data_IF_111062538148
#
_entry.id   IF_111062538148
#
_cell.length_a   1.000
_cell.length_b   1.000
_cell.length_c   1.000
_cell.angle_alpha   90.00
_cell.angle_beta   90.00
_cell.angle_gamma   90.00
#
_symmetry.space_group_name_H-M   'P 1'
#
loop_
_entity.id
_entity.type
_entity.pdbx_description
1 polymer ?
#
# COMPACT_ATOMS: atom_id res chain seq x y z
N UNK A 1 13.99 8.27 19.78
CA UNK A 1 14.12 7.53 18.14
C UNK A 1 13.55 5.67 18.50
N UNK A 2 12.64 5.39 18.97
CA UNK A 2 13.06 4.17 19.71
C UNK A 2 12.78 2.91 19.07
N UNK A 3 12.58 3.02 17.81
CA UNK A 3 13.05 1.79 17.23
C UNK A 3 13.65 2.09 15.66
N UNK A 4 14.82 2.87 15.74
CA UNK A 4 15.73 2.74 14.80
C UNK A 4 15.60 2.79 13.20
N UNK A 5 14.22 2.97 13.00
CA UNK A 5 13.44 3.25 11.84
C UNK A 5 13.78 4.14 11.06
N UNK A 6 14.31 5.03 11.40
CA UNK A 6 14.24 7.10 11.10
C UNK A 6 15.91 7.56 11.61
N UNK A 7 16.74 7.67 10.96
CA UNK A 7 17.89 8.59 10.86
C UNK A 7 17.43 9.85 10.89
N UNK A 8 18.59 10.81 12.04
CA UNK A 8 18.45 12.41 11.85
C UNK A 8 19.43 12.75 12.19
N UNK A 9 20.15 13.91 10.76
CA UNK A 9 20.99 14.73 10.93
C UNK A 9 20.88 15.72 10.19
N UNK A 10 21.64 16.70 10.74
CA UNK A 10 21.27 18.00 10.47
C UNK A 10 20.01 18.21 9.71
N UNK A 11 19.24 18.43 10.84
CA UNK A 11 17.33 18.58 10.71
C UNK A 11 16.88 17.93 9.39
N UNK A 12 17.89 16.82 8.83
CA UNK A 12 16.99 15.91 7.96
C UNK A 12 16.49 14.80 8.59
N UNK A 13 15.94 14.26 8.03
CA UNK A 13 15.39 12.57 7.85
C UNK A 13 15.37 11.93 7.26
N UNK A 14 16.07 10.82 7.19
CA UNK A 14 15.99 9.43 6.53
C UNK A 14 15.80 8.11 6.89
N UNK A 15 14.79 7.64 6.10
CA UNK A 15 14.77 5.48 6.71
C UNK A 15 16.14 5.32 6.93
N UNK A 16 16.14 4.08 7.71
CA UNK A 16 17.57 2.85 8.23
C UNK A 16 17.08 2.06 7.05
N UNK A 17 18.02 1.58 6.70
CA UNK A 17 17.28 -0.43 6.33
C UNK A 17 16.08 -0.41 6.65
N UNK A 18 16.05 -0.78 7.85
CA UNK A 18 14.89 -1.01 8.69
C UNK A 18 13.67 -0.59 8.68
N UNK A 19 13.66 0.66 8.52
CA UNK A 19 12.95 1.86 8.10
C UNK A 19 12.14 1.71 6.94
N UNK A 20 13.38 1.21 5.90
CA UNK A 20 12.75 1.25 4.31
C UNK A 20 11.71 -0.18 4.18
N UNK A 21 12.42 -1.25 4.49
CA UNK A 21 12.03 -2.89 5.07
C UNK A 21 10.60 -2.33 5.58
N UNK A 22 10.47 -2.14 6.63
CA UNK A 22 9.24 -2.00 7.11
C UNK A 22 7.65 -0.94 6.48
N UNK A 23 8.38 -0.11 6.23
CA UNK A 23 7.81 1.02 4.99
C UNK A 23 7.39 0.32 3.86
N UNK A 24 7.99 -0.61 2.91
CA UNK A 24 7.78 -1.09 1.84
C UNK A 24 6.99 -2.52 2.19
N UNK A 25 7.26 -2.69 3.23
CA UNK A 25 6.17 -3.76 3.58
C UNK A 25 4.80 -3.35 3.65
N UNK A 26 4.51 -2.05 4.29
CA UNK A 26 2.85 -1.58 4.67
C UNK A 26 2.65 -0.84 3.09
N UNK A 27 3.06 -0.30 2.37
CA UNK A 27 3.09 0.17 0.81
C UNK A 27 2.76 -1.13 -0.34
N UNK A 28 3.50 -2.16 0.19
CA UNK A 28 3.18 -2.72 -0.28
C UNK A 28 1.69 -3.69 -0.11
N UNK A 29 1.49 -3.82 1.06
CA UNK A 29 0.05 -4.39 2.07
C UNK A 29 -1.52 -3.47 1.35
N UNK A 30 -0.83 -2.35 1.52
CA UNK A 30 -1.87 -1.31 0.56
C UNK A 30 -2.43 -1.63 -0.70
N UNK A 31 -1.19 -1.48 -1.30
CA UNK A 31 -1.41 -1.38 -3.30
C UNK A 31 -2.20 -3.15 -3.14
N UNK A 32 -2.05 -3.99 -2.56
CA UNK A 32 -2.11 -5.51 -2.92
C UNK A 32 -3.90 -5.70 -2.58
N UNK A 33 -3.74 -4.79 -0.69
CA UNK A 33 -5.38 -4.69 -0.95
C UNK A 33 -5.99 -4.12 -1.92
N UNK A 34 -6.09 -3.16 -2.35
CA UNK A 34 -6.55 -1.90 -3.52
C UNK A 34 -6.50 -2.91 -4.47
N UNK A 35 -5.72 -3.68 -5.33
CA UNK A 35 -5.76 -4.31 -6.52
C UNK A 35 -6.91 -5.57 -5.94
N UNK A 36 -6.67 -6.32 -4.50
CA UNK A 36 -8.10 -7.17 -4.22
C UNK A 36 -9.38 -6.69 -4.67
N UNK A 37 -9.68 -5.71 -3.88
CA UNK A 37 -10.88 -5.05 -3.73
C UNK A 37 -11.40 -4.85 -5.39
N UNK A 38 -10.25 -4.48 -5.78
CA UNK A 38 -10.86 -3.65 -7.27
C UNK A 38 -10.87 -5.02 -8.45
N UNK A 39 -10.53 -6.15 -8.09
CA UNK A 39 -10.37 -7.25 -9.28
C UNK A 39 -11.65 -7.96 -9.09
N UNK A 40 -11.94 -8.21 -7.35
CA UNK A 40 -12.80 -9.05 -6.85
C UNK A 40 -14.55 -7.99 -6.98
N UNK A 41 -14.33 -6.86 -7.59
CA UNK A 41 -15.54 -5.82 -7.91
C UNK A 41 -16.19 -5.66 -7.16
N UNK A 42 -15.34 -5.65 -5.72
CA UNK A 42 -15.50 -5.18 -4.76
C UNK A 42 -16.00 -3.72 -4.48
N UNK A 43 -14.89 -2.98 -5.15
CA UNK A 43 -15.58 -1.38 -5.04
C UNK A 43 -14.35 -0.71 -6.14
N UNK A 44 -14.81 0.16 -6.75
CA UNK A 44 -14.13 0.91 -7.92
C UNK A 44 -13.01 1.64 -7.30
N UNK A 45 -11.95 1.61 -8.23
CA UNK A 45 -10.80 2.47 -7.92
C UNK A 45 -10.27 3.25 -7.60
N UNK A 46 -11.66 4.51 -7.67
CA UNK A 46 -11.20 5.61 -6.86
C UNK A 46 -12.13 5.23 -5.48
N UNK A 47 -12.34 4.40 -4.82
CA UNK A 47 -12.46 3.96 -3.12
C UNK A 47 -12.09 3.34 -2.74
N UNK A 48 -10.89 2.47 -2.97
CA UNK A 48 -10.32 1.46 -2.47
C UNK A 48 -9.36 2.26 -1.52
N UNK A 49 -8.60 3.45 -1.50
CA UNK A 49 -7.61 3.93 -0.86
C UNK A 49 -8.10 3.60 0.84
N UNK A 50 -9.68 4.42 1.21
CA UNK A 50 -10.10 4.59 2.74
C UNK A 50 -9.63 2.85 2.98
N UNK A 51 -10.78 1.94 2.55
CA UNK A 51 -10.32 0.79 2.95
C UNK A 51 -9.03 -0.11 2.72
N UNK A 52 -7.77 0.55 2.32
CA UNK A 52 -6.55 -0.30 2.09
C UNK A 52 -5.94 0.31 3.71
N UNK A 53 -6.17 1.80 3.98
CA UNK A 53 -5.62 2.51 5.52
C UNK A 53 -5.84 1.91 6.22
N UNK A 54 -7.14 1.51 6.13
CA UNK A 54 -7.90 0.57 7.47
C UNK A 54 -7.28 -0.66 7.72
N UNK A 55 -6.66 -1.11 6.95
CA UNK A 55 -6.03 -2.43 6.98
C UNK A 55 -4.96 -3.54 6.88
N UNK A 56 -3.93 -1.86 6.60
CA UNK A 56 -2.61 -2.48 5.80
C UNK A 56 -1.87 -2.77 7.01
N UNK A 57 -1.71 -2.23 8.35
CA UNK A 57 -1.63 -2.29 9.31
C UNK A 57 -1.64 -3.33 10.33
N UNK A 58 -2.84 -4.40 9.73
CA UNK A 58 -2.96 -5.20 10.30
C UNK A 58 -2.61 -6.89 9.05
N UNK A 59 -2.68 -6.53 8.12
CA UNK A 59 -1.82 -7.48 6.96
C UNK A 59 -0.86 -8.21 7.46
N UNK A 60 -0.91 -9.37 7.47
CA UNK A 60 0.48 -10.53 8.45
C UNK A 60 0.73 -11.04 6.77
N UNK A 61 2.69 -11.28 7.19
CA UNK A 61 3.52 -11.73 5.58
C UNK A 61 2.91 -12.73 4.90
N UNK A 62 2.01 -14.03 5.55
CA UNK A 62 1.07 -14.96 5.43
C UNK A 62 -0.15 -14.44 4.68
N UNK A 63 -0.85 -13.18 4.92
CA UNK A 63 -2.09 -12.64 3.85
C UNK A 63 -1.37 -11.90 2.81
N UNK A 64 -0.23 -11.62 2.79
CA UNK A 64 -0.02 -10.89 1.33
C UNK A 64 0.30 -11.81 0.75
N UNK A 65 0.57 -12.58 1.04
CA UNK A 65 1.39 -14.05 0.50
C UNK A 65 0.15 -14.61 -0.13
N UNK A 66 -0.93 -15.30 0.24
CA UNK A 66 -2.20 -15.26 -0.37
C UNK A 66 -2.50 -13.92 -1.42
N UNK A 67 -2.64 -13.14 -0.68
CA UNK A 67 -3.12 -11.79 -2.02
C UNK A 67 -2.01 -11.75 -3.33
N UNK A 68 -1.22 -11.95 -3.14
CA UNK A 68 0.32 -11.99 -4.02
C UNK A 68 -0.68 -13.11 -5.36
N UNK A 69 -0.62 -14.74 -4.53
CA UNK A 69 -1.08 -15.52 -5.01
C UNK A 69 -2.80 -15.48 -5.96
N UNK A 70 -3.97 -15.04 -5.16
CA UNK A 70 -4.68 -14.78 -5.96
C UNK A 70 -4.70 -13.42 -6.92
N UNK A 71 -3.84 -12.78 -6.77
CA UNK A 71 -3.67 -11.92 -7.80
C UNK A 71 -3.01 -12.44 -8.87
N UNK A 72 -2.16 -13.18 -8.88
CA UNK A 72 -0.85 -13.86 -10.33
C UNK A 72 -1.73 -15.16 -10.47
N UNK A 73 -2.82 -15.87 -10.10
CA UNK A 73 -3.58 -16.83 -10.47
C UNK A 73 -4.43 -15.96 -11.24
N UNK A 74 -5.35 -15.51 -10.74
CA UNK A 74 -6.85 -14.75 -11.56
C UNK A 74 -6.53 -14.24 -12.60
N UNK A 75 -5.95 -13.05 -11.89
CA UNK A 75 -5.38 -11.52 -12.66
C UNK A 75 -4.46 -11.72 -13.70
N UNK A 76 -3.16 -12.86 -13.53
CA UNK A 76 -1.69 -12.47 -14.25
C UNK A 76 -0.85 -11.65 -13.89
N UNK A 77 -1.52 -10.92 -12.74
CA UNK A 77 -0.38 -9.85 -12.54
C UNK A 77 0.76 -10.11 -12.11
N UNK A 78 2.07 -9.90 -11.86
CA UNK A 78 3.19 -9.84 -11.60
C UNK A 78 3.50 -9.31 -9.86
N UNK A 79 2.94 -9.66 -8.86
CA UNK A 79 2.52 -9.03 -7.67
C UNK A 79 4.17 -8.37 -7.34
N UNK A 80 5.54 -8.53 -8.00
CA UNK A 80 6.70 -7.72 -7.83
C UNK A 80 6.57 -6.48 -8.22
N UNK A 81 5.43 -5.98 -9.20
CA UNK A 81 5.40 -5.04 -10.12
C UNK A 81 4.21 -4.41 -9.70
N UNK A 82 3.25 -4.61 -8.63
CA UNK A 82 1.98 -3.70 -8.28
C UNK A 82 2.59 -2.51 -8.19
N UNK A 83 1.94 -1.82 -8.64
CA UNK A 83 1.87 0.10 -8.73
C UNK A 83 0.58 0.48 -7.82
N UNK A 84 0.89 1.73 -8.14
CA UNK A 84 -0.57 2.74 -7.62
C UNK A 84 -1.40 2.82 -8.51
N UNK A 85 -2.78 1.87 -8.48
CA UNK A 85 -3.81 1.67 -9.02
C UNK A 85 -4.81 3.01 -9.76
N UNK A 86 -4.67 4.29 -8.40
CA UNK A 86 -5.04 5.76 -8.82
C UNK A 86 -4.68 6.22 -9.98
N UNK A 87 -3.51 5.59 -10.97
CA UNK A 87 -2.49 6.83 -11.45
C UNK A 87 -1.65 7.79 -10.89
N UNK A 88 -0.95 7.90 -11.41
CA UNK A 88 -0.15 8.87 -10.51
C UNK A 88 -0.52 10.70 -10.28
N UNK A 89 -1.94 10.93 -10.13
CA UNK A 89 -2.82 11.39 -9.73
C UNK A 89 -3.56 10.93 -8.84
N UNK A 90 -3.26 11.06 -7.73
CA UNK A 90 -4.04 10.65 -6.34
C UNK A 90 -4.81 11.95 -6.22
N UNK A 91 -6.39 11.77 -6.98
CA UNK A 91 -7.36 12.75 -6.55
C UNK A 91 -7.58 12.85 -5.17
N UNK A 92 -6.56 13.37 -4.51
CA UNK A 92 -7.12 14.05 -3.15
C UNK A 92 -7.69 15.43 -3.76
N UNK A 93 -9.02 15.24 -3.19
CA UNK A 93 -10.01 15.84 -3.33
C UNK A 93 -10.02 17.26 -2.63
N UNK A 94 -9.54 18.10 -3.39
CA UNK A 94 -8.99 19.45 -2.48
C UNK A 94 -11.06 19.77 -1.92
N UNK A 95 -10.67 20.23 -0.56
CA UNK A 95 -12.22 20.19 0.09
C UNK A 95 -13.08 20.94 -0.75
N UNK A 96 -14.18 20.42 0.31
CA UNK A 96 -15.45 20.98 0.13
C UNK A 96 -15.51 22.45 -0.13
N UNK A 97 -15.93 22.90 -1.24
CA UNK A 97 -16.76 24.19 -1.77
C UNK A 97 -17.65 23.60 -2.53
N UNK A 98 -19.07 24.34 -2.20
CA UNK A 98 -20.31 24.90 -1.98
C UNK A 98 -21.49 24.13 -1.93
#
# INVERSE_FOLDING_TARGET
>A
MEKGLVSAQDGRFALTDLGAEEGLFVVKSHRLWEHYLYYRAILDADHVDRPADEVEHLLTPEIIAELEDILQREQGLDPARIVNIHGTGSHYRRGGRE
#
